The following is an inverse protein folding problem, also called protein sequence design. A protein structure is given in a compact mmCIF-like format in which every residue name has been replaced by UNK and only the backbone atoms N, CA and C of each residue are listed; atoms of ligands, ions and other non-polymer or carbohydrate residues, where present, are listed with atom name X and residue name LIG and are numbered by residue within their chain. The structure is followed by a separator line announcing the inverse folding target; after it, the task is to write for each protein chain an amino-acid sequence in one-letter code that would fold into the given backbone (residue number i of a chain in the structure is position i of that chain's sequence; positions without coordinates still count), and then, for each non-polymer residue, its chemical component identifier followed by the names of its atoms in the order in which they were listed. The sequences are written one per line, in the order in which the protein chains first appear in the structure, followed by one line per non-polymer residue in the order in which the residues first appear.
data_IF_286764168848
#
_entry.id   IF_286764168848
#
_cell.length_a   1.000
_cell.length_b   1.000
_cell.length_c   1.000
_cell.angle_alpha   90.00
_cell.angle_beta   90.00
_cell.angle_gamma   90.00
#
_symmetry.space_group_name_H-M   'P 1'
#
loop_
_entity.id
_entity.type
_entity.pdbx_description
1 polymer ?
#
# COMPACT_ATOMS: atom_id res chain seq x y z
N UNK A 1 -33.54 -35.80 66.17
CA UNK A 1 -32.92 -34.27 65.97
C UNK A 1 -32.10 -34.29 64.89
N UNK A 2 -32.81 -34.39 63.51
CA UNK A 2 -31.77 -34.44 62.54
C UNK A 2 -31.89 -32.59 61.70
N UNK A 3 -31.02 -32.31 61.71
CA UNK A 3 -31.09 -30.89 60.97
C UNK A 3 -30.34 -30.84 59.50
N UNK A 4 -31.79 -30.64 58.86
CA UNK A 4 -31.50 -30.38 57.74
C UNK A 4 -30.80 -28.95 57.12
N UNK A 5 -29.67 -28.89 56.31
CA UNK A 5 -28.64 -28.15 56.28
C UNK A 5 -29.22 -27.38 54.47
N UNK A 6 -30.07 -26.16 54.64
CA UNK A 6 -30.25 -25.63 53.17
C UNK A 6 -29.11 -25.03 52.79
N UNK A 7 -29.18 -25.53 51.40
CA UNK A 7 -27.99 -24.96 50.74
C UNK A 7 -28.39 -23.45 49.59
N UNK A 8 -27.88 -22.46 50.22
CA UNK A 8 -28.18 -21.27 49.27
C UNK A 8 -27.41 -20.88 47.88
N UNK A 9 -27.92 -21.39 46.23
CA UNK A 9 -27.40 -21.49 45.35
C UNK A 9 -27.20 -19.76 45.01
N UNK A 10 -26.61 -18.93 45.21
CA UNK A 10 -25.88 -17.73 44.71
C UNK A 10 -26.37 -18.23 43.14
N UNK A 11 -27.29 -17.42 41.88
CA UNK A 11 -26.60 -17.39 41.15
C UNK A 11 -25.77 -16.47 40.69
N UNK A 12 -25.08 -16.35 40.48
CA UNK A 12 -23.91 -14.95 39.64
C UNK A 12 -24.83 -14.67 38.40
N UNK A 13 -25.66 -13.93 37.99
CA UNK A 13 -26.08 -13.09 36.92
C UNK A 13 -24.16 -12.47 36.41
N UNK A 14 -23.82 -13.52 35.22
CA UNK A 14 -22.39 -13.16 34.41
C UNK A 14 -23.42 -11.58 33.97
N UNK A 15 -23.13 -10.00 33.83
CA UNK A 15 -23.61 -9.24 33.13
C UNK A 15 -22.86 -9.71 32.11
N UNK A 16 -23.16 -10.00 30.93
CA UNK A 16 -22.63 -10.10 29.14
C UNK A 16 -22.22 -8.98 29.13
N UNK A 17 -20.57 -8.62 29.33
CA UNK A 17 -20.29 -6.89 29.07
C UNK A 17 -20.03 -7.08 26.99
N UNK A 18 -21.09 -5.79 27.15
CA UNK A 18 -20.94 -5.82 25.50
C UNK A 18 -19.76 -5.66 24.88
N UNK A 19 -19.10 -5.98 24.29
CA UNK A 19 -17.99 -5.17 23.34
C UNK A 19 -17.89 -4.26 23.00
N UNK A 20 -16.99 -3.39 23.47
CA UNK A 20 -17.32 -2.05 22.21
C UNK A 20 -17.33 -2.40 20.93
N UNK A 21 -17.32 -1.45 20.21
CA UNK A 21 -18.00 -1.58 19.01
C UNK A 21 -16.55 -1.27 18.37
N UNK A 22 -16.10 -2.14 17.21
CA UNK A 22 -14.63 -2.20 16.42
C UNK A 22 -14.79 -0.50 16.14
N UNK A 23 -13.34 0.01 16.38
CA UNK A 23 -12.93 1.53 15.86
C UNK A 23 -13.19 1.39 13.99
N UNK A 24 -13.60 2.42 13.88
CA UNK A 24 -14.17 2.83 12.34
C UNK A 24 -13.10 2.50 11.73
N UNK A 25 -13.39 2.19 10.52
CA UNK A 25 -11.77 1.64 9.52
C UNK A 25 -11.53 3.07 8.75
N UNK A 26 -12.51 4.20 8.31
CA UNK A 26 -11.99 5.72 8.35
C UNK A 26 -12.33 6.32 9.18
N UNK A 27 -11.12 7.18 9.53
CA UNK A 27 -11.20 8.57 10.55
C UNK A 27 -11.31 9.50 10.37
N UNK A 28 -11.39 10.76 10.85
CA UNK A 28 -11.25 12.50 10.12
C UNK A 28 -9.82 12.55 9.84
N UNK A 29 -8.58 11.82 11.24
CA UNK A 29 -7.32 12.08 10.43
C UNK A 29 -6.80 11.63 8.92
N UNK A 30 -7.54 10.36 8.92
CA UNK A 30 -7.55 10.14 7.56
C UNK A 30 -8.11 10.66 6.45
N UNK A 31 -9.30 11.52 6.66
CA UNK A 31 -9.87 12.60 5.88
C UNK A 31 -8.76 14.20 5.94
N UNK A 32 -7.92 14.29 6.74
CA UNK A 32 -7.28 15.71 6.83
C UNK A 32 -5.81 14.77 6.25
N UNK A 33 -5.31 13.84 6.48
CA UNK A 33 -4.36 13.25 4.96
C UNK A 33 -4.86 13.19 3.43
N UNK A 34 -6.20 12.66 3.13
CA UNK A 34 -6.48 13.02 1.79
C UNK A 34 -6.31 14.39 1.15
N UNK A 35 -7.06 15.24 1.94
CA UNK A 35 -7.26 16.72 1.91
C UNK A 35 -5.92 17.36 1.51
N UNK A 36 -4.38 16.82 2.49
CA UNK A 36 -3.40 17.44 2.50
C UNK A 36 -2.58 17.21 1.34
N UNK A 37 -2.63 15.76 1.10
CA UNK A 37 -2.41 14.83 -0.08
C UNK A 37 -2.88 15.36 -1.50
N UNK A 38 -3.88 15.96 -1.82
CA UNK A 38 -4.56 16.86 -2.73
C UNK A 38 -4.38 18.47 -2.78
N UNK A 39 -4.24 19.15 -1.54
CA UNK A 39 -3.58 20.79 -1.44
C UNK A 39 -2.11 19.92 -1.82
N UNK A 40 -1.28 19.46 -1.71
CA UNK A 40 -0.04 19.04 -1.56
C UNK A 40 0.25 18.91 -3.34
N UNK A 41 -0.70 18.08 -3.95
CA UNK A 41 -0.62 17.52 -5.56
C UNK A 41 -1.01 19.06 -6.11
N UNK A 42 -1.88 20.03 -6.03
CA UNK A 42 -2.26 21.31 -6.46
C UNK A 42 -1.29 22.61 -6.43
N UNK A 43 -0.41 22.74 -5.17
CA UNK A 43 0.73 22.86 -4.80
C UNK A 43 2.02 22.71 -5.37
N UNK A 44 2.13 21.34 -5.99
CA UNK A 44 3.28 20.45 -6.88
C UNK A 44 2.86 21.14 -8.23
N UNK A 45 1.87 21.50 -8.73
CA UNK A 45 1.30 21.25 -10.49
C UNK A 45 2.32 22.14 -11.00
N UNK A 46 2.38 23.49 -10.36
CA UNK A 46 3.30 25.01 -10.70
C UNK A 46 5.03 24.37 -10.77
N UNK A 47 5.29 23.15 -10.24
CA UNK A 47 6.78 22.87 -10.42
C UNK A 47 6.95 21.89 -11.42
N UNK A 48 5.82 21.09 -11.79
CA UNK A 48 5.59 19.88 -12.92
C UNK A 48 6.95 20.10 -13.83
N UNK A 49 6.30 21.00 -15.05
CA UNK A 49 7.39 21.37 -15.99
C UNK A 49 9.05 21.89 -15.54
N UNK A 50 8.97 22.72 -14.09
CA UNK A 50 10.05 23.39 -14.21
C UNK A 50 11.33 21.73 -13.69
N UNK A 51 10.52 20.82 -12.59
CA UNK A 51 11.27 19.53 -12.59
C UNK A 51 11.64 18.79 -13.55
N UNK A 52 10.50 18.83 -14.80
CA UNK A 52 10.75 17.94 -15.60
C UNK A 52 11.67 17.94 -16.65
N UNK A 53 12.13 19.45 -16.82
CA UNK A 53 12.99 19.84 -17.58
C UNK A 53 14.52 19.79 -16.90
N UNK A 54 14.65 20.18 -15.73
CA UNK A 54 15.74 19.89 -14.91
C UNK A 54 16.29 18.69 -15.22
N UNK A 55 15.35 17.63 -14.66
CA UNK A 55 15.42 16.26 -14.41
C UNK A 55 15.85 15.28 -16.02
N UNK A 56 15.82 16.13 -17.01
CA UNK A 56 15.86 15.88 -18.56
C UNK A 56 17.30 16.62 -18.87
N UNK A 57 17.97 17.45 -18.22
CA UNK A 57 18.97 17.83 -18.64
C UNK A 57 20.52 17.00 -18.71
N UNK A 58 21.48 17.16 -19.52
CA UNK A 58 22.01 16.32 -19.73
C UNK A 58 22.83 16.02 -18.53
N UNK A 59 23.48 16.62 -17.84
CA UNK A 59 24.33 16.85 -16.63
C UNK A 59 23.50 15.75 -15.82
N UNK A 60 22.06 15.68 -15.45
CA UNK A 60 21.62 14.90 -14.36
C UNK A 60 21.29 13.49 -15.30
N UNK A 61 21.10 13.52 -16.44
CA UNK A 61 20.97 12.21 -17.09
C UNK A 61 22.46 11.60 -17.49
N UNK A 62 23.14 11.72 -17.35
CA UNK A 62 24.80 11.62 -17.93
C UNK A 62 25.34 11.25 -16.38
N UNK A 63 24.70 11.52 -14.94
CA UNK A 63 25.04 11.17 -14.13
C UNK A 63 24.86 9.58 -13.72
N UNK A 64 26.16 8.82 -13.12
CA UNK A 64 26.23 7.15 -13.28
C UNK A 64 25.36 7.11 -11.80
N UNK A 65 25.09 8.15 -10.82
CA UNK A 65 25.08 7.73 -9.65
C UNK A 65 23.23 8.05 -9.63
N UNK A 66 23.17 8.72 -10.24
CA UNK A 66 21.36 9.47 -10.10
C UNK A 66 20.78 8.08 -10.91
N UNK A 67 21.67 7.51 -12.31
CA UNK A 67 20.56 6.83 -13.49
C UNK A 67 20.65 5.65 -12.64
N UNK A 68 21.90 5.12 -11.88
CA UNK A 68 21.38 3.41 -11.34
C UNK A 68 20.61 3.82 -10.12
N UNK A 69 20.47 5.09 -9.59
CA UNK A 69 19.62 4.82 -8.35
C UNK A 69 18.61 4.75 -8.87
N UNK A 70 17.80 6.01 -9.74
CA UNK A 70 16.31 5.95 -10.26
C UNK A 70 16.31 4.46 -11.05
N UNK A 71 17.06 3.56 -11.39
CA UNK A 71 16.93 2.13 -12.11
C UNK A 71 16.97 1.53 -11.10
N UNK A 72 17.50 1.57 -10.13
CA UNK A 72 17.30 0.71 -8.97
C UNK A 72 15.45 0.52 -8.63
N UNK A 73 15.16 2.25 -7.93
CA UNK A 73 14.13 2.22 -7.30
C UNK A 73 13.03 2.79 -8.27
N UNK A 74 13.34 2.24 -9.32
CA UNK A 74 12.64 2.09 -10.10
C UNK A 74 11.76 0.19 -10.67
N UNK A 75 13.09 -0.01 -10.33
CA UNK A 75 12.67 -1.95 -10.55
C UNK A 75 12.04 -2.25 -8.91
N UNK A 76 12.35 -1.77 -7.69
CA UNK A 76 11.91 -1.74 -6.59
C UNK A 76 10.58 -1.57 -6.61
N UNK A 77 10.15 -0.43 -7.07
CA UNK A 77 8.18 -0.02 -7.00
C UNK A 77 7.29 -0.68 -8.21
N UNK A 78 8.35 -1.37 -9.24
CA UNK A 78 7.09 -2.21 -9.97
C UNK A 78 8.59 -3.17 -10.70
N UNK A 79 8.43 -4.13 -10.76
CA UNK A 79 7.80 -5.07 -9.87
C UNK A 79 7.80 -5.33 -8.67
N UNK A 80 8.96 -4.64 -7.90
CA UNK A 80 9.56 -5.34 -6.67
C UNK A 80 8.43 -5.09 -5.22
N UNK A 81 7.31 -3.96 -5.45
CA UNK A 81 6.84 -4.01 -4.16
C UNK A 81 5.61 -5.59 -4.49
N UNK A 82 5.08 -6.03 -5.28
CA UNK A 82 4.87 -7.08 -5.55
C UNK A 82 5.21 -8.53 -5.09
N UNK A 83 6.58 -8.55 -5.67
CA UNK A 83 7.81 -9.83 -5.16
C UNK A 83 7.48 -9.26 -4.13
N UNK A 84 7.98 -8.57 -3.28
CA UNK A 84 8.29 -8.08 -1.79
C UNK A 84 7.04 -8.69 -1.13
N UNK A 85 5.88 -7.80 -1.35
CA UNK A 85 4.76 -8.09 -0.50
C UNK A 85 4.05 -9.84 -0.63
N UNK A 86 3.99 -10.41 -1.92
CA UNK A 86 4.05 -11.65 -2.28
C UNK A 86 4.86 -12.87 -1.79
N UNK A 87 6.25 -12.10 -1.73
CA UNK A 87 7.58 -12.86 -1.10
C UNK A 87 7.14 -13.44 0.06
N UNK A 88 6.90 -11.83 0.96
CA UNK A 88 6.71 -11.95 2.49
C UNK A 88 6.07 -12.99 2.83
N UNK A 89 4.17 -12.69 2.28
CA UNK A 89 3.53 -13.42 2.45
C UNK A 89 3.95 -15.45 2.20
N UNK A 90 4.80 -15.78 1.06
CA UNK A 90 4.84 -16.83 0.73
C UNK A 90 5.92 -17.50 2.12
N UNK A 91 6.71 -16.61 2.04
CA UNK A 91 7.75 -16.87 3.26
C UNK A 91 7.23 -17.59 4.70
N UNK A 92 6.21 -16.45 4.82
CA UNK A 92 5.44 -16.59 6.03
C UNK A 92 4.56 -18.03 6.42
N UNK A 93 4.20 -17.89 5.43
CA UNK A 93 3.56 -19.40 5.64
C UNK A 93 4.14 -20.70 5.02
N UNK A 94 5.30 -20.74 4.70
CA UNK A 94 6.50 -21.92 4.19
C UNK A 94 7.36 -22.07 5.66
N UNK A 95 7.45 -20.51 6.28
CA UNK A 95 8.16 -20.19 8.30
C UNK A 95 7.32 -21.16 8.77
N UNK A 96 5.93 -20.94 8.95
CA UNK A 96 5.06 -20.64 9.72
C UNK A 96 4.99 -19.62 10.20
N UNK A 97 5.44 -18.46 10.12
CA UNK A 97 5.57 -16.73 10.91
C UNK A 97 4.61 -16.58 10.12
N UNK A 98 3.40 -16.32 11.09
CA UNK A 98 2.39 -14.99 11.10
C UNK A 98 2.59 -14.01 11.15
N UNK A 99 2.86 -13.26 11.64
CA UNK A 99 3.48 -12.02 10.94
C UNK A 99 4.03 -11.56 10.01
N UNK A 100 4.97 -11.94 9.56
CA UNK A 100 5.66 -12.23 7.94
C UNK A 100 4.63 -12.47 7.28
N UNK A 101 3.67 -13.58 7.52
CA UNK A 101 2.37 -13.57 6.23
C UNK A 101 1.46 -12.32 6.44
N UNK A 102 0.97 -12.06 7.65
CA UNK A 102 0.08 -10.60 7.91
C UNK A 102 0.98 -9.38 6.85
N UNK A 103 1.78 -9.18 7.67
CA UNK A 103 2.77 -7.84 7.02
C UNK A 103 2.85 -8.34 5.15
N UNK A 104 2.80 -9.26 4.65
CA UNK A 104 2.95 -9.85 3.43
C UNK A 104 1.77 -9.53 2.99
N UNK A 105 0.31 -10.12 3.36
CA UNK A 105 -0.86 -10.23 2.57
C UNK A 105 -1.40 -9.12 2.78
N UNK A 106 -1.58 -8.19 3.57
CA UNK A 106 -2.11 -6.64 3.82
C UNK A 106 -0.93 -5.80 2.89
N UNK A 107 -0.17 -5.48 3.04
CA UNK A 107 0.77 -4.93 1.95
C UNK A 107 0.38 -5.49 0.19
N UNK A 108 0.35 -7.01 -0.21
CA UNK A 108 -0.17 -6.92 -1.20
C UNK A 108 -1.90 -6.67 -1.61
N UNK A 109 -2.72 -6.71 -0.54
CA UNK A 109 -4.05 -5.98 -0.28
C UNK A 109 -3.85 -4.53 -0.31
N UNK A 110 -3.03 -4.11 0.03
CA UNK A 110 -2.92 -2.33 -0.12
C UNK A 110 -2.37 -1.93 -1.42
N UNK A 111 -1.52 -2.52 -1.90
CA UNK A 111 -1.23 -2.42 -3.14
C UNK A 111 -2.22 -2.35 -4.56
N UNK A 112 -3.54 -3.67 -4.04
CA UNK A 112 -4.18 -3.62 -4.92
C UNK A 112 -5.24 -3.30 -5.20
N UNK A 113 -5.48 -2.60 -3.67
CA UNK A 113 -6.40 -1.53 -3.43
C UNK A 113 -6.13 -0.30 -3.98
N UNK A 114 -4.93 0.14 -3.70
CA UNK A 114 -4.01 1.35 -4.60
C UNK A 114 -4.16 1.23 -5.93
N UNK A 115 -3.87 0.65 -6.53
CA UNK A 115 -3.64 0.17 -7.94
C UNK A 115 -5.16 0.45 -8.48
N UNK A 116 -6.23 -0.36 -7.98
CA UNK A 116 -7.56 0.04 -8.85
C UNK A 116 -8.21 1.39 -8.59
N UNK A 117 -8.14 2.07 -7.07
CA UNK A 117 -8.26 3.43 -7.58
C UNK A 117 -7.38 4.19 -8.06
N UNK A 118 -5.66 3.92 -8.54
CA UNK A 118 -5.37 4.62 -9.28
C UNK A 118 -5.45 4.49 -10.89
N UNK A 119 -5.71 3.45 -11.27
CA UNK A 119 -6.10 2.78 -12.71
C UNK A 119 -7.73 3.40 -13.06
N UNK A 120 -8.50 4.02 -11.82
CA UNK A 120 -10.06 4.71 -12.20
C UNK A 120 -9.75 6.17 -12.55
N UNK A 121 -8.61 6.53 -11.53
CA UNK A 121 -8.57 7.90 -11.64
C UNK A 121 -7.59 7.91 -13.04
N UNK A 122 -6.54 7.54 -13.54
CA UNK A 122 -5.72 7.45 -14.39
C UNK A 122 -6.36 7.38 -15.99
N UNK A 123 -7.37 6.63 -16.00
CA UNK A 123 -8.21 6.43 -17.01
C UNK A 123 -8.94 7.54 -17.41
N UNK A 124 -9.77 7.97 -16.33
CA UNK A 124 -10.39 9.02 -16.09
C UNK A 124 -9.69 10.30 -16.79
N UNK A 125 -8.67 10.37 -15.86
CA UNK A 125 -8.15 11.84 -16.43
C UNK A 125 -6.93 12.30 -17.71
N UNK A 126 -6.45 10.77 -18.26
CA UNK A 126 -5.84 11.36 -19.47
C UNK A 126 -4.74 11.94 -19.91
N UNK A 127 -4.36 12.26 -18.53
CA UNK A 127 -2.91 13.23 -18.09
C UNK A 127 -1.69 12.75 -19.22
N UNK A 128 -1.50 13.41 -20.32
CA UNK A 128 -0.28 13.05 -21.08
C UNK A 128 1.36 13.50 -20.17
N UNK A 129 1.70 12.22 -20.46
CA UNK A 129 3.08 12.12 -19.83
C UNK A 129 4.09 13.38 -20.11
N UNK A 130 5.40 13.84 -19.25
CA UNK A 130 6.26 14.66 -19.52
C UNK A 130 6.84 13.95 -21.15
N UNK A 131 7.49 12.93 -21.44
CA UNK A 131 7.90 12.06 -22.63
C UNK A 131 6.70 13.07 -24.21
N UNK A 132 5.74 13.10 -23.74
CA UNK A 132 4.62 13.28 -24.97
C UNK A 132 5.06 14.64 -25.18
N UNK A 133 5.25 15.70 -24.04
CA UNK A 133 5.25 17.13 -24.46
C UNK A 133 5.64 17.84 -22.43
N UNK A 134 6.96 17.82 -23.08
CA UNK A 134 7.18 18.57 -21.17
C UNK A 134 7.08 19.98 -21.56
N UNK A 135 6.36 20.41 -22.04
CA UNK A 135 6.51 21.69 -21.85
C UNK A 135 4.73 22.27 -21.56
N UNK A 136 3.87 21.26 -21.58
CA UNK A 136 2.45 21.29 -21.41
C UNK A 136 1.64 20.18 -20.38
N UNK A 137 2.11 20.32 -19.12
CA UNK A 137 2.24 19.62 -17.99
C UNK A 137 0.54 19.88 -17.78
N UNK A 138 -0.44 20.89 -18.52
CA UNK A 138 -2.16 20.57 -18.28
C UNK A 138 -2.67 19.48 -19.16
N UNK A 139 -2.14 18.95 -19.68
CA UNK A 139 -2.62 18.29 -21.19
C UNK A 139 -3.55 17.21 -20.48
N UNK A 140 -4.77 17.25 -20.04
CA UNK A 140 -5.50 16.38 -19.57
C UNK A 140 -6.87 16.27 -20.76
N UNK A 141 -7.47 15.22 -21.02
CA UNK A 141 -8.42 14.43 -21.52
C UNK A 141 -9.27 13.00 -20.97
N UNK A 142 -10.30 13.82 -21.12
CA UNK A 142 -11.05 12.42 -20.48
C UNK A 142 -11.32 11.27 -21.00
N UNK A 143 -11.08 10.15 -20.04
CA UNK A 143 -11.31 8.55 -20.60
C UNK A 143 -10.01 8.48 -21.63
N UNK A 144 -9.39 9.59 -22.43
CA UNK A 144 -7.98 9.15 -23.01
C UNK A 144 -6.64 8.17 -22.54
N UNK A 145 -6.64 7.84 -21.16
CA UNK A 145 -6.06 7.04 -20.48
C UNK A 145 -6.65 5.41 -20.77
N UNK A 146 -7.72 5.46 -21.22
CA UNK A 146 -8.09 3.95 -21.82
C UNK A 146 -7.26 3.58 -23.41
N UNK A 147 -6.47 4.44 -24.19
CA UNK A 147 -6.29 4.31 -25.19
C UNK A 147 -5.03 4.39 -25.29
N UNK A 148 -4.41 4.68 -24.45
CA UNK A 148 -2.60 4.62 -24.61
C UNK A 148 -1.81 4.89 -23.27
N UNK A 149 -0.65 4.20 -23.16
CA UNK A 149 -0.01 4.40 -21.92
C UNK A 149 0.64 6.01 -21.85
N UNK A 150 0.92 6.81 -22.89
CA UNK A 150 1.28 7.39 -22.88
C UNK A 150 0.39 8.81 -22.47
N UNK A 151 -0.78 8.50 -21.63
CA UNK A 151 -1.76 9.23 -21.47
C UNK A 151 -1.97 8.91 -19.88
N UNK A 152 -1.06 8.07 -19.55
CA UNK A 152 -1.79 7.25 -18.19
C UNK A 152 -0.56 7.86 -17.22
N UNK A 153 -0.82 9.74 -17.27
CA UNK A 153 0.10 9.99 -16.27
C UNK A 153 -0.44 9.94 -14.74
N UNK A 154 -1.22 10.50 -14.50
CA UNK A 154 -2.19 11.19 -13.34
C UNK A 154 -2.57 9.76 -12.60
N UNK A 155 -2.87 9.74 -11.63
CA UNK A 155 -1.66 9.35 -10.51
C UNK A 155 -0.91 8.75 -11.04
N UNK A 156 0.75 8.62 -10.38
CA UNK A 156 1.81 7.71 -10.83
C UNK A 156 1.75 6.01 -10.19
N UNK A 157 1.89 5.48 -11.02
CA UNK A 157 1.05 4.14 -10.63
C UNK A 157 2.55 3.28 -9.28
N UNK A 158 3.89 3.82 -9.60
CA UNK A 158 5.40 3.71 -9.03
C UNK A 158 5.06 3.85 -7.75
N UNK A 159 4.70 5.34 -7.50
CA UNK A 159 4.53 6.17 -6.57
C UNK A 159 3.72 5.21 -5.02
N UNK A 160 2.49 4.83 -5.94
CA UNK A 160 1.51 4.81 -5.19
C UNK A 160 1.64 3.40 -4.89
N UNK A 161 2.09 2.32 -5.69
CA UNK A 161 2.35 0.85 -4.75
C UNK A 161 3.58 0.86 -4.18
N UNK A 162 4.65 1.36 -4.36
CA UNK A 162 6.15 1.61 -3.29
C UNK A 162 5.15 2.42 -1.86
N UNK A 163 4.19 3.70 -1.71
CA UNK A 163 3.90 4.24 -0.94
C UNK A 163 2.14 3.27 -0.23
N UNK A 164 1.92 2.10 -0.89
CA UNK A 164 0.59 1.93 -0.57
C UNK A 164 1.44 0.63 0.31
N UNK A 165 3.06 -0.24 -0.70
CA UNK A 165 3.50 -1.39 0.70
C UNK A 165 4.75 -0.39 2.08
N UNK A 166 5.10 0.49 1.68
CA UNK A 166 5.79 1.21 2.65
C UNK A 166 4.55 1.83 3.94
N UNK A 167 3.62 1.78 3.38
CA UNK A 167 2.43 2.28 4.97
C UNK A 167 1.85 0.94 5.17
N UNK A 168 1.45 0.11 4.81
CA UNK A 168 1.32 -1.23 4.87
C UNK A 168 2.55 -1.84 5.98
N UNK A 169 3.26 -1.73 5.76
CA UNK A 169 4.60 -2.62 6.73
C UNK A 169 4.64 -1.23 7.77
N UNK A 170 4.50 -0.03 7.51
CA UNK A 170 4.70 0.61 8.57
C UNK A 170 3.40 0.51 10.04
N UNK A 171 2.40 0.45 9.53
CA UNK A 171 0.97 0.10 10.36
C UNK A 171 1.27 -1.17 10.65
N UNK A 172 1.60 -2.57 9.96
CA UNK A 172 1.58 -3.88 10.70
C UNK A 172 3.25 -3.97 11.99
N UNK A 173 4.03 -2.84 11.57
CA UNK A 173 5.26 -2.96 12.35
C UNK A 173 4.68 -1.82 13.75
N UNK A 174 3.44 -1.03 13.73
CA UNK A 174 2.99 -0.73 14.80
C UNK A 174 1.85 -1.74 15.16
N UNK A 175 1.96 -2.98 15.32
CA UNK A 175 1.15 -4.13 16.31
C UNK A 175 2.15 -4.58 16.39
N UNK A 176 3.51 -5.25 15.71
CA UNK A 176 4.43 -6.22 15.78
C UNK A 176 5.17 -5.43 16.49
N UNK A 177 6.07 -4.53 16.66
CA UNK A 177 7.06 -4.05 17.05
C UNK A 177 6.69 -2.76 17.30
N UNK A 178 6.16 -2.25 18.00
CA UNK A 178 5.83 -0.52 18.30
C UNK A 178 7.48 0.34 18.19
N UNK A 179 8.35 -0.58 19.19
CA UNK A 179 9.44 0.30 19.21
C UNK A 179 10.36 0.73 18.39
N UNK A 180 10.16 -0.38 17.07
CA UNK A 180 11.13 -0.10 15.91
C UNK A 180 10.19 0.49 14.91
N UNK A 181 8.64 0.88 15.25
CA UNK A 181 7.83 1.42 14.03
C UNK A 181 8.01 2.07 13.44
N UNK A 182 8.56 3.60 13.67
CA UNK A 182 9.25 4.61 13.46
C UNK A 182 10.72 4.58 12.70
N UNK A 183 11.63 3.65 13.35
CA UNK A 183 12.68 3.51 12.23
C UNK A 183 12.51 2.67 10.50
N UNK A 184 11.45 1.83 10.79
CA UNK A 184 10.96 0.92 9.49
C UNK A 184 9.68 1.86 9.01
N UNK A 185 9.14 2.62 9.36
CA UNK A 185 8.46 3.75 8.34
C UNK A 185 9.55 4.84 7.80
N UNK A 186 10.62 5.24 8.20
CA UNK A 186 11.69 5.59 7.70
C UNK A 186 12.14 5.32 6.74
N UNK A 187 12.85 3.90 7.20
CA UNK A 187 13.46 3.38 5.89
C UNK A 187 12.35 2.80 4.73
N UNK A 188 11.34 2.61 4.84
CA UNK A 188 9.97 2.10 3.79
C UNK A 188 9.60 3.30 3.45
N UNK A 189 9.35 4.47 4.18
CA UNK A 189 8.96 5.92 2.92
C UNK A 189 9.89 6.56 2.60
N UNK A 190 10.79 6.27 3.08
CA UNK A 190 12.27 6.71 2.17
C UNK A 190 12.76 6.01 1.27
N UNK A 191 12.63 4.97 0.76
CA UNK A 191 12.93 3.84 -0.31
C UNK A 191 11.60 4.38 -0.95
N UNK A 192 10.57 4.57 -0.51
CA UNK A 192 9.44 4.80 -1.38
C UNK A 192 9.35 6.22 -1.88
N UNK A 193 10.12 7.03 -1.47
CA UNK A 193 9.71 8.22 -1.65
C UNK A 193 11.19 8.40 -2.79
N UNK A 194 12.11 7.47 -2.87
CA UNK A 194 13.35 7.53 -3.52
C UNK A 194 12.88 6.83 -5.13
N UNK A 195 11.67 5.58 -4.64
CA UNK A 195 11.03 4.89 -5.81
C UNK A 195 9.99 6.14 -7.14
N UNK A 196 9.73 6.73 -6.09
CA UNK A 196 8.34 7.88 -6.65
C UNK A 196 9.54 8.86 -7.76
N UNK A 197 10.59 9.24 -6.79
CA UNK A 197 11.47 10.50 -7.43
C UNK A 197 12.35 9.77 -8.75
N UNK A 198 12.06 8.60 -8.71
CA UNK A 198 12.77 7.65 -10.10
C UNK A 198 11.90 8.16 -11.62
N UNK A 199 10.42 8.61 -10.91
CA UNK A 199 9.57 8.58 -12.31
C UNK A 199 9.70 10.29 -12.94
N UNK A 200 10.19 11.00 -12.43
CA UNK A 200 10.18 12.19 -13.06
C UNK A 200 11.50 12.12 -13.77
N UNK A 201 12.28 11.81 -13.46
CA UNK A 201 13.50 11.36 -13.91
C UNK A 201 13.89 10.70 -14.93
N UNK A 202 12.74 9.63 -14.85
CA UNK A 202 13.01 8.53 -16.45
C UNK A 202 11.56 9.12 -17.30
N UNK A 203 11.19 10.39 -17.49
CA UNK A 203 10.23 11.33 -17.61
C UNK A 203 9.09 10.80 -18.49
N UNK A 204 8.55 9.90 -17.24
CA UNK A 204 7.36 9.08 -17.00
C UNK A 204 6.31 9.70 -16.17
N UNK A 205 6.33 10.74 -15.44
CA UNK A 205 5.37 10.67 -14.50
C UNK A 205 5.87 12.95 -13.56
N UNK A 206 4.98 13.55 -13.95
CA UNK A 206 4.83 14.43 -13.23
C UNK A 206 5.17 14.69 -12.08
N UNK A 207 5.45 15.86 -11.21
CA UNK A 207 5.79 15.90 -9.90
C UNK A 207 4.25 15.93 -8.86
N UNK A 208 3.01 16.55 -9.71
CA UNK A 208 2.56 16.20 -8.95
C UNK A 208 1.21 14.74 -8.99
N UNK A 209 1.83 14.18 -10.34
CA UNK A 209 0.98 12.96 -10.50
C UNK A 209 1.88 11.95 -9.34
N UNK A 210 3.29 11.95 -8.82
CA UNK A 210 4.12 11.07 -7.90
C UNK A 210 3.18 11.64 -6.46
N UNK A 211 2.96 13.30 -6.21
CA UNK A 211 2.22 13.21 -4.56
C UNK A 211 0.96 12.95 -4.43
N UNK A 212 -0.22 12.79 -5.66
CA UNK A 212 -1.05 12.14 -5.59
C UNK A 212 -0.76 10.82 -5.62
N UNK A 213 -0.13 10.25 -6.33
CA UNK A 213 0.13 8.70 -5.99
C UNK A 213 0.16 8.19 -4.46
N UNK A 214 1.68 8.99 -3.75
CA UNK A 214 2.28 8.93 -2.63
C UNK A 214 1.08 9.05 -1.49
N UNK A 215 -0.03 9.85 -1.97
CA UNK A 215 -1.41 9.91 -1.01
C UNK A 215 -2.20 8.79 -0.58
N UNK A 216 -2.30 8.12 -2.05
CA UNK A 216 -3.24 7.18 -2.63
C UNK A 216 -2.77 6.05 -1.74
N UNK A 217 -1.44 5.70 -1.92
CA UNK A 217 -1.32 4.43 -1.36
C UNK A 217 -0.73 4.51 0.26
N UNK A 218 -0.42 5.55 0.58
CA UNK A 218 -0.07 6.15 2.07
C UNK A 218 -1.97 5.78 2.51
N UNK A 219 -2.61 5.97 2.25
CA UNK A 219 -4.12 5.76 2.38
C UNK A 219 -4.84 4.51 2.73
N UNK A 220 -4.13 3.66 1.31
CA UNK A 220 -4.74 2.29 1.10
C UNK A 220 -3.83 1.31 2.26
N UNK A 221 -2.81 2.01 2.16
CA UNK A 221 -1.93 0.42 3.14
C UNK A 221 -2.22 0.86 4.97
N UNK A 222 -2.89 2.25 5.20
CA UNK A 222 -3.05 2.19 6.84
C UNK A 222 -4.35 1.66 7.06
N UNK A 223 -5.85 2.21 5.48
CA UNK A 223 -6.86 1.80 5.67
C UNK A 223 -7.18 -0.03 6.18
N UNK A 224 -5.67 -0.57 4.94
CA UNK A 224 -6.14 -2.07 4.52
C UNK A 224 -5.84 -2.68 5.93
N UNK A 225 -5.04 -2.15 6.63
CA UNK A 225 -3.97 -2.79 7.83
C UNK A 225 -4.96 -2.22 8.76
N UNK A 226 -5.83 -1.34 9.13
CA UNK A 226 -6.54 -1.27 10.28
C UNK A 226 -7.95 -2.11 9.56
N UNK A 227 -8.38 -2.20 8.80
CA UNK A 227 -9.33 -2.88 8.34
C UNK A 227 -9.21 -4.42 8.93
N UNK A 228 -8.00 -4.83 8.35
CA UNK A 228 -7.75 -6.31 8.64
C UNK A 228 -7.59 -6.57 10.40
N UNK A 229 -6.98 -5.76 11.05
CA UNK A 229 -7.08 -5.54 12.37
C UNK A 229 -8.41 -5.68 12.98
N UNK A 230 -9.00 -4.64 12.47
CA UNK A 230 -10.43 -4.42 13.37
C UNK A 230 -11.67 -5.62 12.21
N UNK A 231 -11.17 -5.92 12.07
CA UNK A 231 -12.26 -7.29 11.09
C UNK A 231 -11.44 -8.68 10.76
N UNK A 232 -11.29 -9.17 11.99
CA UNK A 232 -10.53 -10.76 12.03
C UNK A 232 -10.87 -11.43 11.36
N UNK A 233 -12.01 -11.81 11.67
CA UNK A 233 -13.14 -12.77 10.89
C UNK A 233 -13.61 -12.30 9.34
N UNK A 234 -12.72 -11.57 8.31
CA UNK A 234 -13.15 -11.07 7.21
C UNK A 234 -12.88 -12.34 6.19
N UNK A 235 -13.43 -12.53 4.79
CA UNK A 235 -13.23 -13.65 4.05
C UNK A 235 -11.88 -13.83 3.64
N UNK A 236 -11.25 -12.43 3.52
CA UNK A 236 -9.93 -12.57 3.04
C UNK A 236 -9.02 -13.08 3.51
N UNK A 237 -8.91 -12.72 4.96
CA UNK A 237 -8.30 -13.30 6.16
C UNK A 237 -8.57 -14.80 6.01
N UNK A 238 -9.90 -15.18 6.09
CA UNK A 238 -10.04 -16.91 6.27
C UNK A 238 -9.62 -17.29 4.47
N UNK A 239 -10.04 -17.09 3.63
CA UNK A 239 -9.26 -17.41 2.21
C UNK A 239 -7.79 -17.62 2.42
N UNK A 240 -7.10 -16.35 2.39
CA UNK A 240 -5.91 -16.26 2.12
C UNK A 240 -4.85 -16.96 3.23
N UNK A 241 -5.26 -16.60 5.07
CA UNK A 241 -4.58 -17.36 6.21
C UNK A 241 -5.10 -18.97 6.24
N UNK A 242 -6.20 -19.11 5.76
CA UNK A 242 -6.85 -20.45 5.77
C UNK A 242 -6.00 -21.48 4.76
N UNK A 243 -5.10 -20.86 3.62
CA UNK A 243 -4.79 -21.74 3.20
C UNK A 243 -3.58 -22.01 3.55
N UNK A 244 -3.38 -23.64 3.30
CA UNK A 244 -1.66 -24.12 4.00
C UNK A 244 -0.81 -24.34 2.17
N UNK A 245 0.05 -23.72 2.23
CA UNK A 245 1.54 -23.80 1.60
C UNK A 245 2.28 -24.49 1.99
N UNK A 246 2.78 -25.83 0.83
CA UNK A 246 3.87 -26.73 1.11
C UNK A 246 4.71 -27.00 -0.07
N UNK A 247 5.96 -27.74 0.17
CA UNK A 247 6.83 -28.11 -0.65
C UNK A 247 5.57 -29.48 -1.60
N UNK A 248 6.28 -29.45 -2.57
CA UNK A 248 5.15 -30.86 -3.47
C UNK A 248 6.55 -31.83 -3.89
N UNK A 249 6.05 -32.78 -3.51
CA UNK A 249 6.89 -34.07 -4.06
C UNK A 249 7.03 -33.89 -5.94
N UNK A 250 8.41 -33.52 -5.34
CA UNK A 250 8.75 -33.79 -6.89
C UNK A 250 9.45 -32.31 -7.61
N UNK A 251 9.45 -31.35 -6.46
CA UNK A 251 9.72 -29.89 -6.82
C UNK A 251 8.18 -29.00 -7.41
N UNK A 252 8.37 -27.76 -6.54
CA UNK A 252 7.16 -26.91 -6.82
C UNK A 252 6.62 -26.84 -5.19
N UNK A 253 5.21 -25.84 -5.35
CA UNK A 253 4.46 -25.53 -4.41
C UNK A 253 3.18 -26.48 -4.57
N UNK A 254 2.77 -26.94 -2.85
CA UNK A 254 1.58 -27.18 -3.07
C UNK A 254 0.47 -26.16 -2.04
N UNK A 255 -0.55 -25.69 -2.81
CA UNK A 255 -1.37 -25.12 -1.93
C UNK A 255 -3.18 -25.81 -1.97
N UNK A 256 -3.18 -26.20 -0.83
CA UNK A 256 -4.64 -26.40 -0.15
C UNK A 256 -5.27 -25.59 0.46
N UNK A 257 -6.41 -25.36 0.35
CA UNK A 257 -7.41 -24.24 0.94
C UNK A 257 -8.03 -25.03 2.01
N UNK A 258 -8.76 -24.93 3.12
CA UNK A 258 -9.24 -25.09 3.83
C UNK A 258 -10.69 -24.63 4.55
N UNK A 259 -11.14 -25.52 3.68
CA UNK A 259 -12.94 -24.72 3.79
C UNK A 259 -12.96 -25.33 5.58
N UNK A 260 -12.75 -23.77 6.44
CA UNK A 260 -13.55 -23.85 7.68
C UNK A 260 -15.23 -23.70 7.13
N UNK A 261 -15.90 -24.74 7.86
CA UNK A 261 -17.40 -24.56 8.30
C UNK A 261 -17.70 -23.90 9.27
#
# INVERSE_FOLDING_TARGET
MTLAAASVLAASTATAQTAAPPPPTFTAGDGWMAGGFVAATLLAMPFDERLARWMQQPAQQNDAAMKNTATVFRNLADPGTVVIGGGLYIAGRLTHDRTMTDVGLHSSEAIVAASVAGFVIKSAAGRARPRVDIANPHDYKFGRGLNSNDYESFPSGHALAAFALASAVTAEAGYHWADKQTLIGALTYGGATLSALSRPYNNAHWLSDVVLGAGIGTLAGRLVVRWQHTHPDNWVDRTFLGMSVAPAPGGGVAVAFHATR
#
